data_IF_434441323176
#
_entry.id   IF_434441323176
#
_cell.length_a   1.000
_cell.length_b   1.000
_cell.length_c   1.000
_cell.angle_alpha   90.00
_cell.angle_beta   90.00
_cell.angle_gamma   90.00
#
_symmetry.space_group_name_H-M   'P 1'
#
loop_
_entity.id
_entity.type
_entity.pdbx_description
1 polymer ?
#
# COMPACT_ATOMS: atom_id res chain seq x y z
N UNK A 1 -50.75 2.54 18.66
CA UNK A 1 -49.25 2.43 18.92
C UNK A 1 -48.11 1.23 18.78
N UNK A 2 -48.60 0.04 19.17
CA UNK A 2 -48.08 -1.71 18.64
C UNK A 2 -47.13 -1.61 17.34
N UNK A 3 -48.15 -1.34 16.66
CA UNK A 3 -47.73 -1.11 14.56
C UNK A 3 -46.13 -0.82 14.77
N UNK A 4 -46.49 0.93 15.37
CA UNK A 4 -44.87 1.57 15.03
C UNK A 4 -43.49 0.66 16.12
N UNK A 5 -43.78 0.19 16.83
CA UNK A 5 -42.84 -0.17 18.04
C UNK A 5 -42.52 -1.62 17.35
N UNK A 6 -42.94 -2.60 16.45
CA UNK A 6 -43.24 -3.62 15.84
C UNK A 6 -42.23 -2.70 14.41
N UNK A 7 -42.43 -2.37 13.67
CA UNK A 7 -41.99 -1.81 12.89
C UNK A 7 -40.35 -1.24 13.25
N UNK A 8 -40.56 -0.87 14.63
CA UNK A 8 -39.01 -0.11 15.28
C UNK A 8 -37.93 -1.22 15.01
N UNK A 9 -38.74 -2.49 15.81
CA UNK A 9 -38.01 -3.40 16.26
C UNK A 9 -37.59 -4.49 15.43
N UNK A 10 -38.45 -4.35 14.24
CA UNK A 10 -37.59 -4.93 12.87
C UNK A 10 -37.02 -4.51 12.01
N UNK A 11 -36.66 -2.91 12.36
CA UNK A 11 -35.65 -2.38 11.67
C UNK A 11 -34.34 -2.35 12.14
N UNK A 12 -34.62 -2.45 13.76
CA UNK A 12 -33.10 -2.77 14.30
C UNK A 12 -32.37 -4.19 14.40
N UNK A 13 -33.48 -5.08 14.62
CA UNK A 13 -33.25 -6.49 13.89
C UNK A 13 -32.56 -6.23 12.63
N UNK A 14 -32.66 -5.63 11.87
CA UNK A 14 -32.38 -5.75 10.36
C UNK A 14 -30.82 -4.88 9.98
N UNK A 15 -30.44 -4.27 11.22
CA UNK A 15 -29.68 -3.45 11.24
C UNK A 15 -28.25 -4.42 11.65
N UNK A 16 -27.87 -5.63 11.02
CA UNK A 16 -26.86 -6.30 10.75
C UNK A 16 -25.06 -5.21 11.42
N UNK A 17 -24.76 -5.43 12.32
CA UNK A 17 -23.72 -4.32 12.48
C UNK A 17 -22.40 -4.95 11.11
N UNK A 18 -22.34 -3.83 10.52
CA UNK A 18 -20.71 -4.43 10.07
C UNK A 18 -19.94 -4.60 11.24
N UNK A 19 -19.49 -5.75 10.88
CA UNK A 19 -18.04 -6.12 11.66
C UNK A 19 -17.13 -5.50 11.20
N UNK A 20 -16.23 -4.68 11.67
CA UNK A 20 -15.39 -3.67 11.45
C UNK A 20 -14.38 -4.47 12.27
N UNK A 21 -13.19 -4.87 11.53
CA UNK A 21 -11.92 -5.54 11.75
C UNK A 21 -11.20 -3.96 12.26
N UNK A 22 -10.17 -4.24 12.96
CA UNK A 22 -9.20 -3.20 13.56
C UNK A 22 -7.94 -3.66 13.12
N UNK A 23 -7.32 -3.01 12.00
CA UNK A 23 -5.93 -3.21 11.04
C UNK A 23 -4.81 -2.60 11.78
N UNK A 24 -3.70 -2.78 11.68
CA UNK A 24 -2.45 -2.07 11.91
C UNK A 24 -2.01 -1.05 10.29
N UNK A 25 -1.88 0.24 11.14
CA UNK A 25 -1.61 1.13 9.88
C UNK A 25 -0.41 1.67 10.27
N UNK A 26 0.43 1.08 9.14
CA UNK A 26 1.32 1.97 8.70
C UNK A 26 2.90 1.60 7.44
N UNK A 27 3.33 2.58 7.64
CA UNK A 27 4.30 2.09 6.48
C UNK A 27 5.79 2.40 6.68
N UNK A 28 6.96 1.29 6.59
CA UNK A 28 8.11 1.76 6.76
C UNK A 28 8.35 2.73 5.79
N UNK A 29 9.51 4.23 6.12
CA UNK A 29 10.06 5.51 5.54
C UNK A 29 10.65 4.45 4.05
N UNK A 30 11.21 3.60 3.57
CA UNK A 30 11.12 3.35 2.32
C UNK A 30 10.36 2.94 1.48
N UNK A 31 9.33 2.69 1.78
CA UNK A 31 8.00 2.43 0.99
C UNK A 31 7.24 3.63 0.78
N UNK A 32 6.95 4.12 1.46
CA UNK A 32 6.82 5.76 1.42
C UNK A 32 7.81 6.38 0.50
N UNK A 33 8.55 6.41 0.38
CA UNK A 33 10.01 7.02 -0.27
C UNK A 33 9.84 6.29 -1.94
N UNK A 34 9.48 5.00 -1.96
CA UNK A 34 9.41 3.87 -3.18
C UNK A 34 8.46 3.59 -3.88
N UNK A 35 7.20 4.30 -3.15
CA UNK A 35 5.85 3.81 -3.45
C UNK A 35 5.67 3.07 -4.64
N UNK A 36 5.63 4.64 -5.57
CA UNK A 36 5.34 4.11 -7.24
C UNK A 36 6.18 3.58 -7.91
N UNK A 37 7.74 3.10 -6.94
CA UNK A 37 8.75 2.32 -7.89
C UNK A 37 8.15 1.08 -7.13
N UNK A 38 8.43 0.55 -6.51
CA UNK A 38 7.32 -0.56 -6.40
C UNK A 38 6.10 -1.01 -6.64
N UNK A 39 5.41 -0.20 -6.90
CA UNK A 39 4.26 0.00 -7.78
C UNK A 39 2.72 -0.75 -6.64
N UNK A 40 2.98 0.24 -5.70
CA UNK A 40 1.90 0.02 -4.64
C UNK A 40 0.94 1.03 -4.87
N UNK A 41 -0.44 0.25 -4.75
CA UNK A 41 -1.85 0.92 -4.19
C UNK A 41 -1.80 2.27 -4.45
N UNK A 42 -2.33 2.88 -5.21
CA UNK A 42 -2.08 4.56 -5.28
C UNK A 42 -3.12 4.71 -4.06
N UNK A 43 -4.49 3.96 -3.77
CA UNK A 43 -5.79 4.51 -3.05
C UNK A 43 -5.40 3.91 -1.58
N UNK A 44 -3.86 3.82 -1.27
CA UNK A 44 -4.10 3.47 -0.04
C UNK A 44 -3.04 4.35 0.78
N UNK A 45 -2.31 5.03 0.00
CA UNK A 45 -1.10 6.13 0.49
C UNK A 45 -1.44 7.25 1.08
N UNK A 46 -2.59 7.85 0.93
CA UNK A 46 -2.69 9.11 1.34
C UNK A 46 -3.32 9.58 2.74
N UNK A 47 -3.44 8.40 3.21
CA UNK A 47 -3.40 8.28 5.04
C UNK A 47 -2.58 7.33 5.73
N UNK A 48 -1.81 7.02 5.35
CA UNK A 48 -0.60 5.85 5.94
C UNK A 48 0.52 6.93 6.68
N UNK A 49 0.72 6.44 7.63
CA UNK A 49 1.73 7.10 8.77
C UNK A 49 3.04 6.10 8.41
N UNK A 50 4.02 7.36 8.18
CA UNK A 50 5.43 6.63 7.67
C UNK A 50 6.42 6.14 9.62
N UNK A 51 6.58 4.88 10.03
CA UNK A 51 6.89 4.26 10.70
C UNK A 51 7.78 3.42 10.43
N UNK A 52 8.86 3.27 10.92
CA UNK A 52 10.04 2.23 10.83
C UNK A 52 9.66 0.92 12.15
N UNK A 53 8.77 1.26 12.66
CA UNK A 53 8.59 0.55 13.72
C UNK A 53 7.38 -0.77 13.33
N UNK A 54 7.01 -0.21 12.14
CA UNK A 54 6.05 -0.86 11.15
C UNK A 54 7.33 -2.68 10.42
N UNK A 55 8.21 -2.31 10.70
CA UNK A 55 9.18 -3.55 10.17
C UNK A 55 9.68 -4.30 11.19
N UNK A 56 9.03 -3.95 12.65
CA UNK A 56 9.23 -5.15 13.45
C UNK A 56 7.94 -5.36 14.41
N UNK A 57 6.81 -6.73 14.39
CA UNK A 57 6.08 -7.31 14.48
C UNK A 57 5.88 -6.74 16.58
N UNK A 58 6.71 -6.74 17.04
CA UNK A 58 6.97 -6.94 18.76
C UNK A 58 6.70 -5.23 18.92
N UNK A 59 6.86 -4.23 18.14
CA UNK A 59 6.71 -2.70 18.30
C UNK A 59 5.69 -2.25 17.49
N UNK A 60 4.87 -2.95 17.07
CA UNK A 60 3.32 -2.47 16.46
C UNK A 60 2.28 -2.55 17.71
N UNK A 61 2.14 -0.97 17.88
CA UNK A 61 1.00 -0.31 19.03
C UNK A 61 -0.25 -0.52 18.55
N UNK A 62 -1.00 -1.26 19.52
CA UNK A 62 -2.43 -1.70 18.89
C UNK A 62 -3.35 -0.28 18.96
N UNK A 63 -2.56 0.60 17.24
CA UNK A 63 -3.10 1.56 17.16
C UNK A 63 -3.44 1.23 15.55
N UNK A 64 -4.64 1.60 14.82
CA UNK A 64 -4.84 1.07 14.18
C UNK A 64 -6.37 1.64 13.37
N UNK A 65 -7.02 1.43 12.46
CA UNK A 65 -8.49 1.91 11.48
C UNK A 65 -9.26 0.83 11.53
N UNK A 66 -10.39 1.12 11.75
CA UNK A 66 -11.69 0.35 11.61
C UNK A 66 -11.54 0.17 9.78
N UNK A 67 -12.05 -1.25 9.59
CA UNK A 67 -11.99 -2.14 8.24
C UNK A 67 -12.76 -2.53 8.49
N UNK A 68 -13.65 -2.61 6.91
CA UNK A 68 -15.22 -3.08 6.49
C UNK A 68 -14.70 -4.23 6.03
N UNK A 69 -13.56 -4.17 5.52
CA UNK A 69 -12.42 -5.59 4.55
C UNK A 69 -11.75 -5.84 5.29
N UNK A 70 -10.71 -6.34 4.43
CA UNK A 70 -9.63 -7.18 5.43
C UNK A 70 -8.20 -6.45 5.22
N UNK A 71 -7.61 -6.55 6.22
CA UNK A 71 -6.51 -6.38 6.97
C UNK A 71 -5.14 -6.45 5.78
N UNK A 72 -4.57 -5.92 5.29
CA UNK A 72 -3.59 -6.03 4.50
C UNK A 72 -2.34 -5.86 4.79
N UNK A 73 -1.25 -6.90 4.55
CA UNK A 73 0.08 -6.63 4.01
C UNK A 73 1.01 -6.40 3.17
N UNK A 74 1.89 -5.35 2.60
CA UNK A 74 2.84 -5.78 1.53
C UNK A 74 4.09 -5.94 1.82
N UNK A 75 4.92 -7.00 1.95
CA UNK A 75 5.91 -7.09 1.91
C UNK A 75 6.85 -7.15 0.78
N UNK A 76 8.03 -6.27 0.92
CA UNK A 76 9.06 -6.35 0.39
C UNK A 76 9.93 -6.84 0.45
N UNK A 77 10.58 -8.10 -0.07
CA UNK A 77 12.02 -9.09 0.33
C UNK A 77 13.12 -8.65 -0.58
N UNK A 78 14.27 -8.35 -0.08
CA UNK A 78 14.96 -8.81 -1.75
C UNK A 78 15.48 -10.29 -1.71
N UNK A 79 15.52 -10.51 -2.99
CA UNK A 79 15.88 -11.40 -3.72
C UNK A 79 17.31 -11.87 -4.46
N UNK A 80 17.98 -10.57 -4.47
CA UNK A 80 19.44 -11.62 -4.66
C UNK A 80 20.33 -11.72 -3.76
N UNK A 81 21.60 -13.09 -3.95
CA UNK A 81 22.18 -14.06 -3.26
C UNK A 81 22.48 -13.74 -2.08
N UNK A 82 22.98 -12.32 -1.94
CA UNK A 82 23.88 -11.93 -0.40
C UNK A 82 22.80 -11.40 0.53
N UNK A 83 21.20 -11.55 0.12
CA UNK A 83 20.04 -10.75 0.76
C UNK A 83 19.02 -11.63 0.70
N UNK A 84 19.06 -12.58 0.24
CA UNK A 84 18.31 -13.42 0.20
C UNK A 84 16.84 -13.54 1.00
N UNK A 85 16.03 -13.08 1.22
CA UNK A 85 14.57 -12.69 2.21
C UNK A 85 14.55 -12.01 2.86
N UNK A 86 16.02 -10.91 2.96
CA UNK A 86 15.58 -10.05 3.84
C UNK A 86 14.44 -9.26 3.82
N UNK A 87 13.49 -8.53 4.50
CA UNK A 87 12.48 -7.78 4.46
C UNK A 87 13.22 -6.70 4.40
N UNK A 88 13.15 -5.22 3.55
CA UNK A 88 13.50 -4.33 3.77
C UNK A 88 12.53 -2.96 3.67
N UNK A 89 11.48 -3.37 3.34
CA UNK A 89 10.16 -2.80 3.61
C UNK A 89 8.95 -3.47 3.57
N UNK A 90 7.78 -2.72 4.61
CA UNK A 90 6.42 -3.31 4.54
C UNK A 90 5.62 -2.08 4.84
N UNK A 91 4.18 -2.70 4.36
CA UNK A 91 3.07 -1.54 4.34
C UNK A 91 1.99 -2.17 4.87
N UNK A 92 1.33 -1.79 5.93
CA UNK A 92 0.27 -2.45 6.67
C UNK A 92 -1.05 -1.50 6.30
N UNK A 93 -2.31 -2.00 6.07
CA UNK A 93 -3.17 -1.35 5.81
C UNK A 93 -4.59 -2.03 6.03
N UNK A 94 -5.81 -1.27 5.88
CA UNK A 94 -7.24 -1.75 5.32
C UNK A 94 -7.42 -1.92 4.02
N UNK A 95 -7.80 -3.32 3.38
CA UNK A 95 -8.34 -3.14 2.08
C UNK A 95 -9.60 -3.27 2.14
N UNK A 96 -10.47 -1.86 1.55
CA UNK A 96 -11.94 -1.99 1.51
C UNK A 96 -12.10 -3.17 0.27
N UNK A 97 -13.56 -3.96 0.95
CA UNK A 97 -13.88 -5.29 0.55
C UNK A 97 -14.03 -4.62 -1.59
N UNK A 98 -13.25 -5.26 -2.32
CA UNK A 98 -13.23 -5.24 -3.64
C UNK A 98 -13.34 -6.58 -3.86
N UNK A 99 -14.38 -6.53 -4.95
CA UNK A 99 -15.26 -7.65 -5.81
C UNK A 99 -14.29 -8.85 -6.13
N UNK A 100 -12.75 -8.69 -6.16
CA UNK A 100 -12.16 -9.91 -6.93
C UNK A 100 -11.35 -10.62 -5.50
N UNK A 101 -11.52 -10.64 -3.99
CA UNK A 101 -11.07 -11.04 -3.30
C UNK A 101 -12.08 -12.32 -3.35
N UNK A 102 -11.84 -13.40 -2.49
CA UNK A 102 -12.61 -15.06 -2.13
C UNK A 102 -13.06 -14.26 -0.76
N UNK A 103 -13.93 -14.61 -0.29
CA UNK A 103 -14.49 -14.47 1.05
C UNK A 103 -14.00 -15.18 1.94
N UNK A 104 -12.87 -14.52 2.64
CA UNK A 104 -12.04 -15.40 4.02
C UNK A 104 -12.63 -15.25 5.29
N UNK A 105 -12.28 -16.04 5.90
CA UNK A 105 -12.86 -16.02 7.24
C UNK A 105 -11.49 -15.96 8.12
N UNK A 106 -12.04 -16.03 9.96
CA UNK A 106 -10.97 -15.82 10.58
C UNK A 106 -9.88 -16.78 10.60
N UNK A 107 -10.71 -18.17 10.35
CA UNK A 107 -9.70 -19.38 10.67
C UNK A 107 -9.03 -19.56 9.30
N UNK A 108 -9.18 -19.12 8.43
CA UNK A 108 -8.54 -18.78 7.19
C UNK A 108 -7.04 -18.57 6.96
N UNK A 109 -6.51 -18.94 6.62
CA UNK A 109 -5.07 -18.55 6.70
C UNK A 109 -4.84 -17.32 5.70
N UNK A 110 -3.60 -16.75 5.70
CA UNK A 110 -3.59 -15.61 4.96
C UNK A 110 -3.72 -15.65 3.32
N UNK A 111 -4.21 -15.03 2.53
CA UNK A 111 -4.27 -14.90 1.04
C UNK A 111 -3.14 -14.13 0.42
N UNK A 112 -2.05 -15.13 0.00
CA UNK A 112 -0.91 -14.03 -0.59
C UNK A 112 -1.10 -14.22 -2.20
N UNK A 113 -0.25 -13.34 -2.12
CA UNK A 113 -0.07 -12.79 -3.71
C UNK A 113 1.53 -12.66 -4.22
N UNK A 114 2.46 -13.03 -4.58
CA UNK A 114 3.32 -12.37 -4.58
C UNK A 114 4.46 -12.00 -6.41
N UNK A 115 4.85 -10.77 -6.65
CA UNK A 115 5.97 -10.83 -8.03
C UNK A 115 7.10 -9.86 -7.58
N UNK A 116 7.85 -10.55 -8.73
CA UNK A 116 9.22 -9.83 -8.81
C UNK A 116 9.48 -8.77 -9.37
N UNK A 117 10.60 -7.98 -9.11
CA UNK A 117 10.59 -6.38 -9.99
C UNK A 117 11.78 -6.19 -9.19
N UNK A 118 12.10 -5.23 -10.45
CA UNK A 118 13.88 -4.52 -10.33
C UNK A 118 13.27 -3.11 -9.37
N UNK A 119 13.82 -2.91 -8.90
CA UNK A 119 13.89 -1.54 -7.66
C UNK A 119 15.07 -0.85 -7.38
N UNK A 120 15.32 0.21 -7.93
CA UNK A 120 16.94 1.13 -7.70
C UNK A 120 18.33 -0.33 -7.76
N UNK A 121 17.92 -0.92 -8.96
CA UNK A 121 19.11 -1.87 -9.21
C UNK A 121 18.91 -3.24 -8.47
N UNK A 122 18.38 -3.37 -7.43
CA UNK A 122 18.06 -4.66 -6.91
C UNK A 122 16.67 -5.49 -7.11
N UNK A 123 16.87 -6.43 -7.14
CA UNK A 123 16.13 -7.49 -6.99
C UNK A 123 14.89 -7.86 -6.15
N UNK A 124 13.72 -7.16 -6.30
CA UNK A 124 13.07 -7.38 -5.27
C UNK A 124 11.86 -8.49 -5.56
N UNK A 125 11.16 -9.36 -4.21
CA UNK A 125 9.95 -9.80 -4.04
C UNK A 125 9.10 -9.05 -3.40
N UNK A 126 7.96 -8.90 -3.83
CA UNK A 126 7.14 -8.03 -3.51
C UNK A 126 5.37 -8.93 -3.25
N UNK A 127 5.35 -9.27 -2.03
CA UNK A 127 4.36 -10.21 -1.56
C UNK A 127 3.23 -9.26 -0.79
N UNK A 128 2.05 -9.06 -1.25
CA UNK A 128 0.83 -8.81 -0.99
C UNK A 128 -0.19 -9.73 -0.03
N UNK A 129 -0.43 -10.02 0.84
CA UNK A 129 -1.41 -10.87 1.57
C UNK A 129 -2.44 -10.04 2.68
N UNK A 130 -3.69 -10.30 2.41
CA UNK A 130 -4.92 -10.74 2.94
C UNK A 130 -5.50 -11.38 4.26
N UNK A 131 -5.84 -10.92 5.24
CA UNK A 131 -6.34 -11.83 6.26
C UNK A 131 -7.54 -11.02 7.17
N UNK A 132 -8.18 -11.88 7.83
CA UNK A 132 -9.88 -11.18 8.28
C UNK A 132 -9.09 -11.66 10.16
N UNK A 133 -9.77 -10.48 10.72
CA UNK A 133 -9.85 -10.30 11.85
C UNK A 133 -8.76 -9.26 12.70
N UNK A 134 -9.50 -8.84 13.95
CA UNK A 134 -8.36 -7.87 14.82
C UNK A 134 -6.95 -8.35 14.61
N UNK A 135 -6.22 -7.05 14.15
CA UNK A 135 -4.84 -6.47 14.24
C UNK A 135 -4.22 -8.07 13.42
N UNK A 136 -4.81 -8.95 12.31
CA UNK A 136 -3.98 -10.28 12.21
C UNK A 136 -3.11 -9.52 11.17
N UNK A 137 -2.78 -8.34 10.46
CA UNK A 137 -2.16 -8.26 9.52
C UNK A 137 -0.59 -8.08 10.35
N UNK A 138 -0.46 -7.89 11.82
CA UNK A 138 0.92 -7.67 12.91
C UNK A 138 1.11 -8.31 13.37
N UNK A 139 1.26 -9.42 14.64
CA UNK A 139 2.32 -10.55 15.28
C UNK A 139 1.93 -11.50 14.59
N UNK A 140 2.65 -12.85 14.61
CA UNK A 140 2.51 -13.97 13.55
C UNK A 140 2.30 -14.15 12.46
N UNK A 141 2.08 -12.64 11.74
CA UNK A 141 1.46 -12.86 9.90
C UNK A 141 3.21 -13.19 9.37
N UNK A 142 4.05 -13.32 9.94
CA UNK A 142 5.64 -13.99 9.17
C UNK A 142 5.73 -15.16 9.18
N UNK A 143 4.75 -16.16 10.22
CA UNK A 143 4.31 -16.92 10.32
C UNK A 143 3.27 -17.94 9.33
N UNK A 144 2.40 -16.76 9.69
CA UNK A 144 0.87 -17.51 8.89
C UNK A 144 1.23 -17.41 7.62
N UNK A 145 2.24 -16.61 6.82
CA UNK A 145 2.26 -16.75 5.75
C UNK A 145 3.02 -17.52 4.78
N UNK A 146 3.88 -18.46 5.80
CA UNK A 146 4.60 -20.21 5.30
C UNK A 146 3.44 -20.84 5.19
N UNK A 147 2.44 -20.89 5.65
CA UNK A 147 0.83 -21.83 5.09
C UNK A 147 0.04 -21.31 3.90
N UNK A 148 0.23 -19.97 3.42
CA UNK A 148 -0.58 -19.18 2.86
C UNK A 148 -0.57 -20.00 1.04
N UNK A 149 -2.40 -20.40 1.18
CA UNK A 149 -2.40 -20.66 -0.26
C UNK A 149 -2.00 -19.72 -1.37
N UNK A 150 -1.18 -19.92 -2.53
CA UNK A 150 -0.81 -18.89 -3.43
C UNK A 150 -1.97 -18.68 -4.28
N UNK A 151 -2.95 -17.48 -4.51
CA UNK A 151 -3.08 -17.42 -5.83
C UNK A 151 -2.42 -17.26 -6.94
N UNK A 152 -2.79 -18.18 -7.72
CA UNK A 152 -2.41 -18.19 -9.04
C UNK A 152 -3.51 -16.93 -9.70
N UNK A 153 -2.72 -15.61 -9.81
CA UNK A 153 -3.32 -14.98 -10.64
C UNK A 153 -3.49 -15.44 -11.76
N UNK A 154 -4.84 -15.22 -12.76
CA UNK A 154 -4.96 -15.45 -13.92
C UNK A 154 -4.32 -14.59 -14.98
N UNK A 155 -3.06 -14.92 -15.47
CA UNK A 155 -1.92 -14.60 -16.85
C UNK A 155 -3.30 -13.68 -17.77
N UNK A 156 -3.77 -12.82 -17.26
CA UNK A 156 -3.98 -12.42 -18.58
C UNK A 156 -2.95 -11.73 -19.09
N UNK A 157 -2.50 -12.17 -20.17
CA UNK A 157 -0.99 -12.20 -20.83
C UNK A 157 -1.61 -10.55 -21.44
N UNK A 158 -1.55 -9.58 -21.50
CA UNK A 158 -1.23 -8.17 -21.97
C UNK A 158 -0.66 -8.66 -23.20
N UNK A 159 -0.66 -9.22 -24.24
CA UNK A 159 0.27 -9.25 -25.32
C UNK A 159 0.57 -7.41 -25.91
N UNK A 160 1.84 -7.32 -25.66
CA UNK A 160 1.45 -5.69 -25.86
C UNK A 160 1.51 -4.98 -27.31
N UNK A 161 0.08 -4.94 -27.22
CA UNK A 161 -0.36 -4.20 -28.74
C UNK A 161 0.58 -3.22 -29.30
N UNK A 162 1.26 -3.19 -29.75
CA UNK A 162 1.79 -2.28 -31.35
C UNK A 162 1.44 -1.46 -30.92
N UNK A 163 3.21 -0.44 -31.02
CA UNK A 163 3.46 0.72 -30.43
C UNK A 163 2.47 1.65 -31.42
N UNK A 164 0.83 2.35 -30.99
CA UNK A 164 0.63 3.44 -31.83
C UNK A 164 1.14 4.65 -31.10
N UNK A 165 1.36 5.34 -32.35
CA UNK A 165 2.27 6.55 -32.17
C UNK A 165 1.13 7.67 -31.26
N UNK A 166 2.00 8.02 -30.32
CA UNK A 166 1.62 9.50 -30.23
C UNK A 166 2.79 10.03 -29.44
N UNK A 167 3.04 11.14 -30.57
CA UNK A 167 3.96 12.17 -30.40
C UNK A 167 4.41 13.23 -29.41
N UNK A 168 5.27 12.34 -28.33
CA UNK A 168 5.67 13.27 -26.98
C UNK A 168 6.87 14.35 -27.74
N UNK A 169 6.69 15.35 -27.76
CA UNK A 169 7.24 16.74 -27.92
C UNK A 169 8.16 16.90 -27.17
N UNK A 170 9.29 16.40 -26.66
CA UNK A 170 10.20 17.28 -25.92
C UNK A 170 10.78 18.18 -26.28
N UNK A 171 10.72 19.40 -26.66
CA UNK A 171 11.22 20.82 -27.31
C UNK A 171 12.00 21.14 -26.36
N UNK A 172 13.95 20.17 -26.66
CA UNK A 172 14.92 20.84 -25.79
C UNK A 172 14.73 22.06 -26.96
N UNK A 173 15.22 23.24 -26.11
CA UNK A 173 15.96 24.61 -26.88
C UNK A 173 17.46 24.44 -25.54
N UNK A 174 18.08 24.62 -26.79
CA UNK A 174 19.43 24.34 -26.84
C UNK A 174 20.12 25.65 -27.64
N UNK A 175 21.17 26.35 -27.40
CA UNK A 175 21.39 27.47 -28.42
C UNK A 175 21.11 28.97 -27.78
N UNK A 176 21.87 29.94 -27.54
CA UNK A 176 23.62 29.89 -27.17
C UNK A 176 23.87 31.18 -26.80
N UNK A 177 25.08 31.46 -26.42
CA UNK A 177 25.60 32.64 -25.74
C UNK A 177 25.32 33.65 -26.33
N UNK A 178 25.25 34.48 -25.44
CA UNK A 178 26.49 36.01 -25.81
C UNK A 178 26.49 36.64 -24.58
N UNK A 179 28.14 37.70 -24.27
CA UNK A 179 28.44 38.19 -23.50
C UNK A 179 27.12 39.29 -23.25
N UNK A 180 27.87 39.98 -22.05
CA UNK A 180 27.03 41.06 -21.14
C UNK A 180 27.40 41.38 -20.10
N UNK A 181 28.18 42.05 -19.90
CA UNK A 181 28.80 42.80 -18.26
C UNK A 181 27.15 43.85 -18.12
N UNK A 182 27.16 43.76 -16.56
CA UNK A 182 27.85 44.94 -15.54
C UNK A 182 26.96 44.72 -14.36
N UNK A 183 27.89 45.13 -13.47
CA UNK A 183 27.72 45.18 -11.66
C UNK A 183 26.51 46.25 -11.49
N UNK A 184 26.35 45.80 -10.42
CA UNK A 184 26.07 46.72 -9.23
C UNK A 184 24.32 46.79 -8.96
N UNK A 185 23.95 46.74 -7.36
CA UNK A 185 22.66 47.60 -6.48
C UNK A 185 22.16 46.94 -5.42
N UNK A 186 23.26 46.23 -4.50
CA UNK A 186 22.55 46.76 -2.82
C UNK A 186 21.83 47.87 -3.27
N UNK A 187 20.28 47.80 -2.59
CA UNK A 187 19.59 48.90 -2.18
C UNK A 187 19.31 47.84 -0.98
N UNK A 188 19.63 48.36 0.77
CA UNK A 188 18.75 48.48 1.57
C UNK A 188 18.45 49.76 1.52
N UNK A 189 16.90 49.94 2.24
CA UNK A 189 16.21 51.22 2.48
C UNK A 189 15.49 50.64 3.48
N UNK A 190 15.85 51.47 4.99
CA UNK A 190 15.11 51.44 5.99
C UNK A 190 13.71 52.71 5.86
N UNK A 191 13.41 53.04 7.33
CA UNK A 191 12.37 53.73 7.85
C UNK A 191 11.04 53.97 7.60
N UNK A 192 10.22 53.80 8.44
CA UNK A 192 9.94 54.48 10.08
C UNK A 192 10.21 53.54 10.98
#
# INVERSE_FOLDING_TARGET
MFQRIISLLLLLYAYKPIDAYMCHKCASTDAVWNWVKYGLPVNQGDSIVSDDKCLVESKLKKDGDACAGYCMTINITRTDEENKGKTISIVRDCQPRTRNLPELTEEDAPLCTSYEKVVNRRNVNITTCYCRGHYCNGLGFAEATRHSKALELPQNSIEPKESSNFPCTCRRKKDDENEGEYEMGRQEEVIN
#
